data_IF_242305488323
#
_entry.id   IF_242305488323
#
_cell.length_a   1.000
_cell.length_b   1.000
_cell.length_c   1.000
_cell.angle_alpha   90.00
_cell.angle_beta   90.00
_cell.angle_gamma   90.00
#
_symmetry.space_group_name_H-M   'P 1'
#
loop_
_entity.id
_entity.type
_entity.pdbx_description
1 polymer ?
#
# COMPACT_ATOMS: atom_id res chain seq x y z
N UNK A 1 -22.66 -9.55 -23.12
CA UNK A 1 -21.22 -8.54 -23.01
C UNK A 1 -20.89 -9.42 -22.00
N UNK A 2 -19.30 -10.18 -21.78
CA UNK A 2 -18.55 -10.51 -21.09
C UNK A 2 -17.69 -9.42 -20.07
N UNK A 3 -17.92 -9.36 -19.00
CA UNK A 3 -17.76 -8.47 -18.15
C UNK A 3 -16.84 -8.84 -17.33
N UNK A 4 -15.82 -7.91 -16.87
CA UNK A 4 -14.32 -8.12 -15.96
C UNK A 4 -14.33 -6.91 -15.11
N UNK A 5 -14.76 -6.69 -13.60
CA UNK A 5 -14.93 -5.74 -12.43
C UNK A 5 -13.61 -5.95 -11.73
N UNK A 6 -12.83 -5.17 -11.69
CA UNK A 6 -11.44 -5.08 -11.40
C UNK A 6 -11.66 -3.69 -9.97
N UNK A 7 -11.97 -4.17 -8.96
CA UNK A 7 -11.98 -3.03 -7.39
C UNK A 7 -10.88 -2.88 -6.93
N UNK A 8 -10.45 -1.43 -6.96
CA UNK A 8 -9.01 -0.43 -6.96
C UNK A 8 -8.17 -0.25 -7.55
N UNK A 9 -7.73 0.59 -7.73
CA UNK A 9 -7.02 1.16 -8.85
C UNK A 9 -4.98 0.97 -8.36
N UNK A 10 -5.35 0.43 -6.96
CA UNK A 10 -3.99 0.56 -6.53
C UNK A 10 -2.61 -0.73 -7.06
N UNK A 11 -1.79 -0.89 -6.82
CA UNK A 11 -0.52 -1.21 -7.26
C UNK A 11 -1.21 -2.65 -8.02
N UNK A 12 -2.05 -3.51 -7.39
CA UNK A 12 -2.47 -4.62 -7.78
C UNK A 12 -3.82 -4.75 -8.90
N UNK A 13 -4.68 -3.34 -8.88
CA UNK A 13 -5.60 -3.65 -9.56
C UNK A 13 -5.61 -3.06 -11.11
N UNK A 14 -4.82 -1.73 -11.30
CA UNK A 14 -4.45 -1.02 -11.57
C UNK A 14 -3.67 -1.55 -13.04
N UNK A 15 -2.54 -2.43 -12.83
CA UNK A 15 -1.51 -3.03 -14.11
C UNK A 15 -2.40 -4.05 -14.43
N UNK A 16 -3.66 -5.08 -13.60
CA UNK A 16 -4.26 -5.94 -13.97
C UNK A 16 -5.15 -5.16 -15.28
N UNK A 17 -6.09 -4.19 -15.00
CA UNK A 17 -6.75 -3.50 -15.99
C UNK A 17 -6.40 -3.68 -17.64
N UNK A 18 -5.08 -3.00 -17.23
CA UNK A 18 -4.20 -2.69 -18.26
C UNK A 18 -3.58 -3.69 -19.03
N UNK A 19 -3.77 -4.87 -18.56
CA UNK A 19 -3.32 -6.10 -18.83
C UNK A 19 -4.31 -6.79 -19.51
N UNK A 20 -5.69 -6.92 -18.81
CA UNK A 20 -6.58 -7.44 -19.25
C UNK A 20 -7.19 -6.79 -20.96
N UNK A 21 -6.98 -5.29 -20.53
CA UNK A 21 -7.24 -3.93 -22.07
C UNK A 21 -6.68 -4.76 -23.41
N UNK A 22 -4.99 -5.21 -22.89
CA UNK A 22 -3.99 -5.38 -23.89
C UNK A 22 -4.28 -6.86 -24.61
N UNK A 23 -4.43 -7.62 -23.18
CA UNK A 23 -4.03 -9.06 -23.79
C UNK A 23 -5.25 -9.91 -23.54
N UNK A 24 -6.27 -9.68 -23.05
CA UNK A 24 -7.24 -10.41 -23.04
C UNK A 24 -8.92 -10.21 -23.75
N UNK A 25 -9.01 -8.77 -24.05
CA UNK A 25 -10.01 -8.20 -24.36
C UNK A 25 -9.59 -8.92 -26.16
N UNK A 26 -8.74 -8.25 -26.88
CA UNK A 26 -8.48 -8.86 -28.26
C UNK A 26 -8.83 -10.07 -28.16
N UNK A 27 -8.69 -11.10 -27.57
CA UNK A 27 -8.84 -12.83 -27.48
C UNK A 27 -10.80 -13.36 -27.62
N UNK A 28 -11.24 -12.01 -26.59
CA UNK A 28 -12.43 -12.31 -26.53
C UNK A 28 -13.69 -11.26 -27.07
N UNK A 29 -14.41 -12.00 -27.93
CA UNK A 29 -15.65 -11.09 -28.45
C UNK A 29 -16.13 -10.21 -27.53
N UNK A 30 -16.36 -8.30 -27.52
CA UNK A 30 -17.62 -7.64 -26.58
C UNK A 30 -16.91 -7.93 -25.27
N UNK A 31 -15.68 -8.41 -24.93
CA UNK A 31 -15.36 -8.33 -23.50
C UNK A 31 -15.61 -6.45 -22.99
N UNK A 32 -15.87 -6.11 -21.84
CA UNK A 32 -15.67 -5.10 -21.37
C UNK A 32 -14.54 -5.39 -19.84
N UNK A 33 -13.90 -4.26 -19.40
CA UNK A 33 -13.29 -4.38 -18.60
C UNK A 33 -13.64 -3.06 -17.76
N UNK A 34 -14.30 -2.91 -16.01
CA UNK A 34 -14.72 -2.27 -15.81
C UNK A 34 -13.55 -1.73 -14.20
N UNK A 35 -13.23 -0.40 -14.63
CA UNK A 35 -12.27 -0.63 -13.04
C UNK A 35 -13.32 0.87 -12.24
N UNK A 36 -13.31 0.24 -10.98
CA UNK A 36 -13.87 0.83 -9.95
C UNK A 36 -12.95 0.85 -8.91
N UNK A 37 -13.17 2.40 -8.45
CA UNK A 37 -11.96 3.30 -7.63
C UNK A 37 -12.41 4.69 -7.15
N UNK A 38 -12.61 4.76 -5.94
CA UNK A 38 -12.84 6.50 -5.51
C UNK A 38 -11.99 7.17 -5.77
N UNK A 39 -10.61 6.75 -6.29
CA UNK A 39 -9.52 7.61 -6.79
C UNK A 39 -9.35 8.35 -8.28
N UNK A 40 -9.22 9.58 -8.77
CA UNK A 40 -9.19 9.72 -9.88
C UNK A 40 -7.53 9.68 -10.50
N UNK A 41 -7.18 9.88 -9.52
CA UNK A 41 -5.69 10.09 -9.81
C UNK A 41 -5.02 8.70 -8.77
N UNK A 42 -3.54 7.76 -9.54
CA UNK A 42 -3.07 6.64 -8.55
C UNK A 42 -2.12 7.60 -7.64
N UNK A 43 -2.21 7.02 -6.46
CA UNK A 43 -1.21 7.31 -4.84
C UNK A 43 -0.31 6.56 -5.14
N UNK A 44 0.94 6.64 -5.16
CA UNK A 44 2.28 6.41 -5.48
C UNK A 44 2.68 5.97 -3.77
N UNK A 45 1.91 5.71 -3.39
CA UNK A 45 2.20 5.30 -1.58
C UNK A 45 3.12 4.63 -1.17
N UNK A 46 3.71 3.96 -1.81
CA UNK A 46 5.70 3.33 -1.19
C UNK A 46 6.47 4.37 -1.55
N UNK A 47 5.98 5.94 -1.78
CA UNK A 47 6.81 7.07 -1.86
C UNK A 47 6.41 7.82 -0.56
N UNK A 48 5.03 7.41 -0.14
CA UNK A 48 4.21 7.99 1.25
C UNK A 48 5.21 8.61 2.31
N UNK A 49 6.12 7.51 2.79
CA UNK A 49 7.25 7.99 4.00
C UNK A 49 8.14 8.86 3.61
N UNK A 50 8.60 9.32 2.67
CA UNK A 50 9.38 10.87 2.31
C UNK A 50 8.09 11.69 1.62
N UNK A 51 7.38 11.32 0.99
CA UNK A 51 6.19 12.13 1.01
C UNK A 51 5.89 12.80 2.00
N UNK A 52 5.56 12.71 3.02
CA UNK A 52 5.12 13.63 4.13
C UNK A 52 5.98 14.77 4.84
N UNK A 53 7.21 14.22 4.15
CA UNK A 53 8.53 14.98 4.78
C UNK A 53 8.13 16.75 3.92
N UNK A 54 7.93 17.86 4.19
CA UNK A 54 7.84 19.07 3.82
C UNK A 54 9.12 19.29 2.27
N UNK A 55 8.69 19.47 1.62
CA UNK A 55 9.38 19.62 0.14
C UNK A 55 10.51 19.15 -0.08
N UNK A 56 9.84 17.49 0.01
CA UNK A 56 10.75 16.12 0.00
C UNK A 56 9.86 15.97 -2.02
N UNK A 57 8.91 15.69 -1.65
CA UNK A 57 8.46 15.02 -3.28
C UNK A 57 6.93 16.26 -3.60
N UNK A 58 6.78 16.74 -4.45
CA UNK A 58 5.89 17.44 -4.72
C UNK A 58 4.72 16.41 -4.85
N UNK A 59 3.06 16.97 -4.87
CA UNK A 59 1.97 15.62 -5.30
C UNK A 59 2.07 15.43 -7.16
N UNK A 60 2.38 16.03 -7.99
CA UNK A 60 3.18 15.66 -9.25
C UNK A 60 3.90 14.41 -9.34
N UNK A 61 4.46 14.27 -8.11
CA UNK A 61 5.39 12.56 -7.90
C UNK A 61 4.28 11.80 -7.49
N UNK A 62 3.80 12.11 -6.54
CA UNK A 62 3.06 11.20 -5.84
C UNK A 62 1.77 10.65 -6.39
N UNK A 63 1.00 11.48 -7.24
CA UNK A 63 -0.13 11.73 -7.54
C UNK A 63 -0.47 11.13 -9.30
N UNK A 64 -0.24 10.61 -10.14
CA UNK A 64 -1.15 10.26 -11.78
C UNK A 64 -2.08 10.42 -12.10
N UNK A 65 -2.63 10.73 -12.94
CA UNK A 65 -3.73 10.86 -13.24
C UNK A 65 -4.24 9.53 -14.17
N UNK A 66 -5.08 8.75 -13.74
CA UNK A 66 -6.24 7.43 -14.47
C UNK A 66 -6.55 7.28 -15.47
N UNK A 67 -7.65 8.25 -15.81
CA UNK A 67 -8.36 8.52 -16.86
C UNK A 67 -7.64 8.73 -17.98
N UNK A 68 -6.65 9.39 -18.54
CA UNK A 68 -5.74 9.86 -19.87
C UNK A 68 -5.42 8.27 -20.18
N UNK A 69 -4.72 7.83 -19.40
CA UNK A 69 -3.69 6.60 -19.68
C UNK A 69 -5.03 5.87 -19.94
N UNK A 70 -6.12 5.43 -20.39
CA UNK A 70 -7.27 4.74 -20.98
C UNK A 70 -7.45 4.90 -22.17
N UNK A 71 -7.37 6.22 -22.73
CA UNK A 71 -7.90 6.71 -23.78
C UNK A 71 -6.78 6.01 -24.80
N UNK A 72 -5.84 5.29 -24.50
CA UNK A 72 -5.23 4.62 -25.34
C UNK A 72 -6.15 3.40 -26.12
N UNK A 73 -6.92 3.09 -25.43
CA UNK A 73 -8.17 1.42 -25.56
C UNK A 73 -9.42 2.14 -26.38
N UNK A 74 -9.94 1.09 -26.80
CA UNK A 74 -11.26 1.61 -27.66
C UNK A 74 -12.37 1.98 -26.32
N UNK A 75 -13.06 2.16 -26.71
CA UNK A 75 -14.20 2.93 -25.52
C UNK A 75 -15.18 2.21 -25.21
N UNK A 76 -15.44 1.02 -26.18
CA UNK A 76 -15.85 -0.24 -25.82
C UNK A 76 -15.95 -0.91 -24.90
N UNK A 77 -14.55 -1.15 -24.63
CA UNK A 77 -13.46 -2.27 -24.21
C UNK A 77 -13.69 -1.60 -22.80
N UNK A 78 -14.03 -0.55 -22.05
CA UNK A 78 -13.47 -0.23 -20.87
C UNK A 78 -14.84 0.94 -20.59
N UNK A 79 -14.17 0.78 -19.03
CA UNK A 79 -15.15 1.68 -18.11
C UNK A 79 -14.46 2.62 -17.21
N UNK A 80 -14.51 3.45 -16.85
CA UNK A 80 -13.74 3.94 -14.99
C UNK A 80 -15.08 4.29 -14.48
N UNK A 81 -15.13 4.15 -13.51
CA UNK A 81 -16.43 4.34 -12.15
C UNK A 81 -15.66 4.21 -11.23
N UNK A 82 -15.47 6.10 -11.32
CA UNK A 82 -14.74 6.52 -9.95
C UNK A 82 -15.91 6.35 -8.19
N UNK A 83 -15.56 5.49 -7.44
CA UNK A 83 -16.51 5.21 -7.14
C UNK A 83 -16.36 4.04 -5.83
N UNK A 84 -16.76 3.69 -4.75
CA UNK A 84 -16.48 2.59 -3.89
C UNK A 84 -17.67 1.69 -4.10
N UNK A 85 -17.01 0.32 -3.57
CA UNK A 85 -17.69 -0.57 -3.74
C UNK A 85 -18.23 -0.98 -2.27
N UNK A 86 -19.80 -1.10 -2.27
CA UNK A 86 -20.71 -0.83 -0.96
C UNK A 86 -21.37 -2.40 -0.85
N UNK A 87 -21.40 -3.40 -1.90
CA UNK A 87 -21.98 -4.49 -1.36
C UNK A 87 -21.31 -5.37 -2.67
N UNK A 88 -21.18 -6.51 -2.53
CA UNK A 88 -20.86 -7.49 -3.29
C UNK A 88 -21.58 -8.74 -2.87
N UNK A 89 -22.43 -9.17 -3.77
CA UNK A 89 -23.38 -10.68 -4.10
C UNK A 89 -22.58 -11.81 -4.86
N UNK A 90 -21.96 -12.66 -4.18
CA UNK A 90 -21.38 -13.39 -5.01
C UNK A 90 -22.34 -14.24 -5.95
N UNK A 91 -23.50 -15.02 -5.02
CA UNK A 91 -24.60 -16.02 -5.67
C UNK A 91 -25.37 -14.96 -6.95
N UNK A 92 -25.62 -13.79 -7.25
CA UNK A 92 -25.74 -12.97 -8.47
C UNK A 92 -24.75 -12.23 -9.27
N UNK A 93 -23.93 -12.58 -8.72
CA UNK A 93 -22.56 -11.63 -10.00
C UNK A 93 -23.04 -10.47 -9.80
N UNK A 94 -23.01 -10.15 -8.61
CA UNK A 94 -23.37 -8.33 -8.54
C UNK A 94 -22.47 -7.64 -7.61
N UNK A 95 -21.85 -6.25 -7.99
CA UNK A 95 -21.66 -5.52 -7.19
C UNK A 95 -22.44 -4.01 -7.13
N UNK A 96 -22.45 -3.46 -5.94
CA UNK A 96 -23.13 -2.08 -6.08
C UNK A 96 -21.95 -1.20 -5.24
N UNK A 97 -21.59 0.04 -6.23
CA UNK A 97 -20.72 1.26 -5.90
C UNK A 97 -21.68 2.21 -5.42
N UNK A 98 -21.31 2.87 -4.31
CA UNK A 98 -21.35 4.45 -4.47
C UNK A 98 -20.56 4.75 -5.15
N UNK A 99 -21.28 5.49 -6.45
CA UNK A 99 -20.34 6.62 -7.23
C UNK A 99 -20.35 7.81 -6.48
N UNK A 100 -19.01 8.91 -6.31
CA UNK A 100 -18.38 9.59 -6.11
C UNK A 100 -19.20 11.08 -6.51
N UNK A 101 -20.37 10.93 -7.43
CA UNK A 101 -21.31 11.84 -7.97
C UNK A 101 -22.40 11.81 -6.89
N UNK A 102 -22.35 10.65 -5.73
CA UNK A 102 -23.45 10.26 -5.01
C UNK A 102 -24.83 9.37 -5.16
N UNK A 103 -24.80 9.02 -6.20
CA UNK A 103 -25.29 8.23 -7.27
C UNK A 103 -24.75 6.79 -6.49
N UNK A 104 -25.34 5.76 -6.93
CA UNK A 104 -25.86 4.37 -6.42
C UNK A 104 -25.88 3.51 -8.03
N UNK A 105 -24.85 2.58 -8.15
CA UNK A 105 -24.93 1.39 -9.64
C UNK A 105 -24.70 0.53 -9.53
N UNK A 106 -25.46 -0.34 -9.81
CA UNK A 106 -25.24 -1.51 -9.72
C UNK A 106 -24.58 -2.70 -10.94
N UNK A 107 -23.56 -3.32 -11.17
CA UNK A 107 -22.80 -3.37 -12.11
C UNK A 107 -22.55 -5.61 -12.02
N UNK A 108 -22.93 -5.83 -13.28
CA UNK A 108 -23.02 -7.57 -12.79
C UNK A 108 -21.94 -7.73 -14.11
N UNK A 109 -21.29 -8.49 -13.45
CA UNK A 109 -20.04 -8.74 -13.82
C UNK A 109 -19.93 -10.54 -14.03
N UNK A 110 -19.01 -10.96 -15.19
CA UNK A 110 -18.54 -12.46 -15.24
C UNK A 110 -17.31 -12.75 -14.43
N UNK A 111 -16.46 -12.47 -13.83
CA UNK A 111 -15.54 -12.28 -13.17
C UNK A 111 -15.40 -10.94 -12.52
N UNK A 112 -14.59 -11.17 -11.46
CA UNK A 112 -14.39 -9.78 -10.86
C UNK A 112 -13.05 -10.17 -9.60
N UNK A 113 -12.21 -9.01 -10.04
CA UNK A 113 -10.50 -9.10 -9.20
C UNK A 113 -11.37 -8.44 -7.89
N UNK A 114 -10.97 -8.44 -6.45
CA UNK A 114 -10.71 -7.78 -5.32
C UNK A 114 -8.95 -7.38 -5.38
N UNK A 115 -8.72 -6.12 -5.53
CA UNK A 115 -7.66 -4.93 -5.53
C UNK A 115 -7.66 -4.71 -4.56
N UNK A 116 -8.65 -4.11 -3.25
CA UNK A 116 -8.95 -2.76 -2.81
C UNK A 116 -8.06 -3.02 -1.88
N UNK A 117 -6.87 -3.56 -1.62
CA UNK A 117 -6.21 -3.39 -0.43
C UNK A 117 -6.67 -3.17 0.91
N UNK A 118 -5.61 -2.45 1.32
CA UNK A 118 -5.90 -1.74 2.96
C UNK A 118 -5.68 -0.86 3.47
N UNK A 119 -6.70 -0.14 3.94
CA UNK A 119 -5.88 1.62 4.97
C UNK A 119 -5.22 1.52 5.47
N UNK A 120 -4.58 2.48 5.69
CA UNK A 120 -4.02 2.71 7.27
C UNK A 120 -4.77 3.54 8.61
N UNK A 121 -4.62 3.19 9.86
CA UNK A 121 -5.39 3.49 10.76
C UNK A 121 -5.24 5.07 10.73
N UNK A 122 -6.31 5.80 11.81
CA UNK A 122 -6.04 7.22 11.92
C UNK A 122 -6.12 8.05 10.50
N UNK A 123 -6.42 7.53 9.63
CA UNK A 123 -6.37 8.21 8.06
C UNK A 123 -5.14 8.57 7.76
N UNK A 124 -4.25 8.04 8.30
CA UNK A 124 -2.47 8.35 7.92
C UNK A 124 -2.22 7.68 6.61
N UNK A 125 -1.73 8.99 5.62
CA UNK A 125 -1.76 8.61 4.01
C UNK A 125 -0.47 7.98 3.44
N UNK A 126 -0.39 6.62 4.30
CA UNK A 126 0.30 5.50 4.21
C UNK A 126 -0.30 4.54 3.07
N UNK A 127 -1.64 4.70 2.79
CA UNK A 127 -2.25 4.49 1.97
C UNK A 127 -3.21 5.28 1.66
N UNK A 128 -4.52 4.82 0.04
CA UNK A 128 -5.18 6.25 -0.28
C UNK A 128 -6.53 5.61 1.12
N UNK A 129 -6.91 7.05 1.29
CA UNK A 129 -7.57 7.91 2.72
C UNK A 129 -9.01 8.15 1.77
N UNK A 130 -10.14 7.44 0.96
CA UNK A 130 -10.80 7.81 0.80
C UNK A 130 -10.96 8.22 -0.75
N UNK A 131 -11.36 9.49 -1.34
CA UNK A 131 -10.85 10.31 -2.63
C UNK A 131 -9.00 10.84 -2.43
N UNK A 132 -8.82 10.88 -4.35
CA UNK A 132 -8.03 11.34 -4.31
C UNK A 132 -7.57 12.74 -3.22
N UNK A 133 -8.41 13.66 -3.34
CA UNK A 133 -8.33 14.74 -2.78
C UNK A 133 -8.61 14.63 -0.97
N UNK A 134 -9.17 13.55 -0.29
CA UNK A 134 -9.29 13.66 0.94
C UNK A 134 -7.57 12.58 1.33
N UNK A 135 -6.84 12.15 0.42
CA UNK A 135 -5.69 10.96 0.72
C UNK A 135 -4.43 12.48 0.34
N UNK A 136 -5.06 13.53 -0.67
CA UNK A 136 -3.71 14.59 -1.09
C UNK A 136 -4.21 15.24 0.83
N UNK A 137 -5.01 16.10 1.19
CA UNK A 137 -5.38 16.75 2.31
C UNK A 137 -4.84 16.17 3.42
N UNK A 138 -4.78 14.24 3.58
CA UNK A 138 -4.19 13.95 4.90
C UNK A 138 -2.77 13.72 4.95
N UNK A 139 -2.78 14.22 3.45
CA UNK A 139 -0.67 14.53 2.92
C UNK A 139 -0.53 15.74 3.47
N UNK A 140 -1.06 16.50 3.13
CA UNK A 140 -1.16 17.78 3.39
C UNK A 140 -0.91 18.77 5.20
N UNK A 141 -1.88 17.57 5.55
CA UNK A 141 -2.27 17.78 7.00
C UNK A 141 -1.19 17.62 7.99
N UNK A 142 -0.54 16.09 7.56
CA UNK A 142 0.66 16.07 8.17
C UNK A 142 1.93 16.31 7.89
N UNK A 143 1.98 17.02 6.54
CA UNK A 143 3.20 17.72 6.11
C UNK A 143 3.70 19.14 7.18
N UNK A 144 2.14 19.60 7.50
CA UNK A 144 1.73 21.41 8.13
C UNK A 144 2.02 20.81 9.41
N UNK A 145 1.89 19.61 10.24
CA UNK A 145 1.79 19.11 11.37
C UNK A 145 3.51 19.16 11.54
N UNK A 146 4.46 18.29 10.70
CA UNK A 146 5.77 18.31 10.78
C UNK A 146 6.13 19.27 10.65
N UNK A 147 6.36 20.39 10.24
CA UNK A 147 6.62 22.06 9.84
C UNK A 147 6.45 22.71 11.26
N UNK A 148 5.22 22.41 12.34
CA UNK A 148 5.33 23.44 12.71
C UNK A 148 5.85 22.78 14.28
N UNK A 149 5.81 21.19 14.35
CA UNK A 149 6.29 20.66 15.36
C UNK A 149 7.43 20.85 15.69
N UNK A 150 8.56 21.01 17.02
CA UNK A 150 9.73 20.89 17.66
C UNK A 150 10.09 19.46 18.00
N UNK A 151 9.06 18.89 18.49
CA UNK A 151 8.94 17.54 19.00
C UNK A 151 7.96 16.37 17.84
N UNK A 152 8.35 15.22 17.50
CA UNK A 152 7.53 14.42 16.62
C UNK A 152 8.11 13.16 17.07
N UNK A 153 7.41 12.87 17.52
CA UNK A 153 7.24 11.13 17.33
C UNK A 153 6.60 10.23 16.35
N UNK A 154 7.33 9.18 15.82
CA UNK A 154 6.99 8.02 15.16
C UNK A 154 6.69 6.49 15.62
N UNK A 155 5.95 6.19 15.83
CA UNK A 155 5.00 5.00 16.57
C UNK A 155 4.79 3.79 15.98
N UNK A 156 5.63 2.74 15.58
CA UNK A 156 5.46 1.76 14.59
C UNK A 156 7.09 1.26 13.84
N UNK A 157 7.11 0.18 14.66
CA UNK A 157 9.01 -0.40 14.44
C UNK A 157 9.00 -1.22 12.73
N UNK A 158 7.44 -0.95 12.22
CA UNK A 158 7.52 -1.64 10.87
C UNK A 158 8.69 -1.34 9.76
N UNK A 159 8.26 -1.14 8.27
CA UNK A 159 9.03 -0.89 7.47
C UNK A 159 9.03 0.27 7.36
N UNK A 160 7.47 0.84 7.16
CA UNK A 160 7.03 2.19 7.10
C UNK A 160 7.71 3.05 8.51
N UNK A 161 7.64 2.68 9.28
CA UNK A 161 8.02 3.60 10.58
C UNK A 161 9.24 3.56 10.38
N UNK A 162 10.06 2.41 9.90
CA UNK A 162 11.89 2.39 9.83
C UNK A 162 12.39 4.05 9.13
N UNK A 163 11.35 3.65 7.58
CA UNK A 163 11.31 4.61 6.46
C UNK A 163 11.21 5.97 6.72
N UNK A 164 9.71 6.26 7.79
CA UNK A 164 9.40 7.40 7.85
C UNK A 164 10.14 7.80 8.58
N UNK A 165 10.65 7.50 9.91
CA UNK A 165 11.42 8.25 10.50
C UNK A 165 13.32 8.20 10.48
N UNK A 166 13.32 7.54 9.12
CA UNK A 166 14.89 7.60 8.60
C UNK A 166 14.34 8.71 7.97
N UNK A 167 13.78 9.30 7.59
CA UNK A 167 13.21 10.14 6.51
C UNK A 167 13.38 11.83 7.42
N UNK A 168 12.15 11.78 8.57
CA UNK A 168 12.35 12.74 8.92
C UNK A 168 13.20 13.08 10.20
N UNK A 169 14.11 12.37 10.53
CA UNK A 169 15.75 12.04 11.29
C UNK A 169 16.60 12.81 10.20
N UNK A 170 16.37 12.38 8.63
CA UNK A 170 17.60 12.79 8.16
C UNK A 170 17.11 14.69 7.85
N UNK A 171 15.95 14.63 7.60
CA UNK A 171 15.53 16.21 7.60
C UNK A 171 15.66 17.07 8.49
N UNK A 172 15.42 16.86 9.69
CA UNK A 172 15.47 17.91 10.94
C UNK A 172 16.63 17.20 12.02
N UNK A 173 16.35 15.95 12.78
CA UNK A 173 17.44 15.82 13.55
C UNK A 173 18.54 15.34 13.57
N UNK A 174 19.11 15.34 12.51
CA UNK A 174 20.48 15.25 12.44
C UNK A 174 20.74 16.46 11.87
N UNK A 175 20.23 17.36 12.01
CA UNK A 175 20.23 18.90 11.83
C UNK A 175 20.36 19.69 12.86
N UNK A 176 20.04 18.90 13.98
CA UNK A 176 19.57 20.11 15.37
C UNK A 176 18.45 20.41 15.55
N UNK A 177 17.76 20.22 14.01
CA UNK A 177 16.55 21.46 14.06
C UNK A 177 15.32 20.91 15.16
N UNK A 178 15.03 19.87 15.19
CA UNK A 178 13.89 18.89 15.95
C UNK A 178 13.84 17.65 16.42
N UNK A 179 13.57 17.61 17.64
CA UNK A 179 13.73 16.49 18.37
C UNK A 179 12.35 15.16 18.06
N UNK A 180 13.54 14.24 17.27
CA UNK A 180 12.81 12.50 16.76
C UNK A 180 12.55 11.86 17.51
N UNK A 181 11.85 11.33 17.87
CA UNK A 181 11.81 10.01 18.97
C UNK A 181 11.03 8.69 17.77
N UNK A 182 11.60 7.54 17.76
CA UNK A 182 10.85 6.30 17.48
C UNK A 182 10.51 5.71 18.48
N UNK A 183 9.44 4.64 18.90
CA UNK A 183 8.66 3.94 19.65
C UNK A 183 8.22 3.05 19.16
N UNK A 184 8.86 1.99 19.39
CA UNK A 184 8.05 0.61 18.78
C UNK A 184 8.32 -0.45 20.19
N UNK A 185 7.45 -1.95 20.04
CA UNK A 185 7.13 -2.74 20.29
C UNK A 185 8.15 -3.43 21.27
N UNK A 186 8.81 -3.97 19.97
CA UNK A 186 10.20 -5.01 20.15
C UNK A 186 11.35 -4.35 20.30
N UNK A 187 12.21 -5.11 21.08
CA UNK A 187 13.47 -4.89 20.99
C UNK A 187 14.59 -3.82 20.31
N UNK A 188 14.39 -4.53 18.55
CA UNK A 188 15.12 -3.88 17.35
C UNK A 188 14.02 -3.59 16.38
N UNK A 189 13.94 -2.33 15.68
CA UNK A 189 13.19 -2.15 14.56
C UNK A 189 12.62 -3.03 13.96
N UNK A 190 12.20 -2.99 12.40
CA UNK A 190 11.71 -4.10 11.72
C UNK A 190 11.38 -5.83 12.33
N UNK A 191 10.61 -6.10 12.53
CA UNK A 191 9.95 -7.17 12.94
C UNK A 191 10.27 -8.62 12.31
N UNK A 192 10.63 -9.62 12.39
CA UNK A 192 10.23 -10.90 11.27
C UNK A 192 9.81 -10.76 10.33
N UNK A 193 10.12 -11.24 9.37
CA UNK A 193 11.16 -12.23 9.14
C UNK A 193 12.48 -11.46 8.87
N UNK A 194 12.59 -10.22 9.28
CA UNK A 194 14.00 -9.53 9.25
C UNK A 194 15.09 -10.13 9.83
N UNK A 195 16.26 -10.19 9.37
CA UNK A 195 17.29 -10.73 10.79
C UNK A 195 17.79 -10.00 11.28
N UNK A 196 18.51 -10.03 12.26
CA UNK A 196 18.93 -9.16 13.61
C UNK A 196 20.01 -8.32 12.77
N UNK A 197 21.25 -9.10 12.18
CA UNK A 197 22.35 -7.92 10.73
C UNK A 197 21.39 -6.73 10.44
N UNK A 198 20.08 -7.25 9.82
CA UNK A 198 19.33 -6.12 9.12
C UNK A 198 18.62 -5.08 10.59
N UNK A 199 18.46 -5.58 11.40
CA UNK A 199 17.52 -4.85 12.03
C UNK A 199 18.47 -3.82 13.00
N UNK A 200 19.51 -4.37 13.41
CA UNK A 200 20.75 -3.86 14.12
C UNK A 200 21.40 -2.71 13.09
N UNK A 201 21.50 -3.19 11.62
CA UNK A 201 21.78 -2.05 10.78
C UNK A 201 20.91 -0.74 10.23
N UNK A 202 19.91 -1.01 10.91
CA UNK A 202 18.73 -0.02 10.67
C UNK A 202 18.60 0.68 12.00
N UNK A 203 18.68 0.49 12.76
CA UNK A 203 19.02 1.11 14.21
C UNK A 203 20.21 1.62 14.69
N UNK A 204 21.45 1.10 14.27
CA UNK A 204 22.91 1.66 13.93
C UNK A 204 22.45 3.15 12.79
N UNK A 205 22.09 3.30 11.79
CA UNK A 205 21.56 4.66 11.14
C UNK A 205 20.62 5.75 11.28
N UNK A 206 19.50 4.95 12.22
CA UNK A 206 18.54 6.21 12.66
C UNK A 206 19.63 6.41 13.99
N UNK A 207 20.02 5.97 14.67
CA UNK A 207 21.42 6.67 16.14
C UNK A 207 21.87 7.44 14.98
N UNK A 208 22.71 7.36 14.00
CA UNK A 208 23.27 8.24 13.34
C UNK A 208 22.54 9.69 12.64
N UNK A 209 21.70 9.42 12.49
CA UNK A 209 20.27 10.43 12.21
C UNK A 209 19.95 11.28 13.45
N UNK A 210 21.13 10.67 14.68
CA UNK A 210 20.29 11.68 16.02
C UNK A 210 18.45 11.18 16.39
N UNK A 211 18.17 10.06 16.03
CA UNK A 211 16.69 9.98 16.46
C UNK A 211 17.02 9.10 17.66
N UNK A 212 16.02 9.75 18.50
CA UNK A 212 15.96 9.22 19.96
C UNK A 212 15.04 7.70 19.97
N UNK A 213 15.38 6.82 20.12
CA UNK A 213 14.77 5.46 20.24
C UNK A 213 14.27 4.79 21.34
N UNK A 214 13.01 4.64 21.56
CA UNK A 214 12.43 3.77 22.90
C UNK A 214 11.73 2.69 22.28
N UNK A 215 12.62 1.78 22.40
CA UNK A 215 11.99 0.26 21.71
C UNK A 215 11.48 -0.50 23.66
N UNK A 216 10.67 -1.82 22.86
CA UNK A 216 10.00 -2.44 24.26
C UNK A 216 8.44 -1.86 24.42
N UNK A 217 8.29 -0.51 23.81
CA UNK A 217 7.24 0.17 24.38
C UNK A 217 6.31 0.22 23.15
N UNK A 218 4.87 0.65 23.38
CA UNK A 218 3.69 0.60 22.55
C UNK A 218 3.19 2.00 22.65
N UNK A 219 2.33 3.30 22.06
CA UNK A 219 1.48 4.13 22.34
C UNK A 219 0.48 3.41 22.49
N UNK A 220 -0.41 3.64 23.71
CA UNK A 220 -1.67 3.08 24.09
C UNK A 220 -2.31 3.73 24.12
N UNK A 221 -2.46 5.05 23.91
CA UNK A 221 -3.40 6.05 24.32
C UNK A 221 -3.19 7.38 23.49
N UNK A 222 -3.56 8.25 22.51
CA UNK A 222 -3.44 9.86 22.57
C UNK A 222 -4.66 10.76 22.48
N UNK A 223 -3.91 11.41 23.76
CA UNK A 223 -4.83 12.47 24.07
C UNK A 223 -4.89 13.95 22.70
N UNK A 224 -5.46 14.89 22.22
CA UNK A 224 -4.65 16.11 21.84
C UNK A 224 -5.25 16.90 23.01
N UNK A 225 -4.67 17.66 23.55
CA UNK A 225 -4.40 19.21 24.20
C UNK A 225 -4.88 20.10 23.75
N UNK A 226 -5.34 20.70 24.47
CA UNK A 226 -6.43 22.63 24.01
C UNK A 226 -5.43 23.13 23.20
N UNK A 227 -3.92 23.42 23.39
CA UNK A 227 -2.69 23.76 22.77
C UNK A 227 -2.35 23.06 21.72
N UNK A 228 -3.05 21.69 20.80
CA UNK A 228 -2.73 21.34 20.14
C UNK A 228 -1.89 20.28 20.36
N UNK A 229 -1.00 19.89 21.03
CA UNK A 229 0.07 19.14 21.32
C UNK A 229 -0.74 18.21 21.82
N UNK A 230 -0.14 16.98 21.43
CA UNK A 230 -0.30 14.99 22.13
C UNK A 230 0.29 14.79 23.19
N UNK A 231 -0.73 14.47 24.42
CA UNK A 231 -0.66 13.88 25.02
C UNK A 231 -0.34 12.37 24.91
N UNK A 232 0.80 11.44 24.72
CA UNK A 232 0.74 10.22 24.78
C UNK A 232 1.28 9.10 25.97
N UNK A 233 0.08 8.20 26.38
CA UNK A 233 0.71 7.00 26.64
C UNK A 233 1.42 6.18 26.43
N UNK A 234 2.35 5.83 27.20
CA UNK A 234 3.52 4.88 26.81
C UNK A 234 3.88 3.67 27.75
N UNK A 235 3.03 2.37 27.44
CA UNK A 235 3.75 0.87 28.13
C UNK A 235 4.00 -0.04 27.86
N UNK A 236 4.92 0.16 28.44
CA UNK A 236 6.40 -0.99 28.06
C UNK A 236 6.14 -2.31 28.08
N UNK A 237 7.26 -3.27 27.99
CA UNK A 237 6.92 -4.81 27.80
C UNK A 237 6.49 -4.85 29.48
N UNK A 238 6.31 -4.88 30.41
CA UNK A 238 6.40 -4.88 31.67
C UNK A 238 4.95 -4.40 32.25
N UNK A 239 4.74 -3.81 31.32
CA UNK A 239 3.05 -2.98 32.06
C UNK A 239 3.12 -1.51 32.57
N UNK A 240 4.35 -1.36 32.94
CA UNK A 240 4.23 0.22 33.17
C UNK A 240 4.23 1.19 32.21
N UNK A 241 3.33 1.82 32.75
CA UNK A 241 2.79 3.29 32.08
C UNK A 241 3.54 4.48 32.45
N UNK A 242 3.62 5.07 31.56
CA UNK A 242 4.62 6.56 31.52
C UNK A 242 3.87 7.01 30.31
N UNK A 243 3.89 8.41 30.78
CA UNK A 243 3.39 9.77 29.42
C UNK A 243 4.28 10.60 29.25
N UNK A 244 4.28 11.13 27.65
CA UNK A 244 4.95 11.73 27.01
C UNK A 244 4.57 12.92 25.96
N UNK A 245 4.83 14.04 25.88
CA UNK A 245 4.02 14.70 25.06
C UNK A 245 5.07 15.36 23.75
N UNK A 246 4.67 15.54 23.00
CA UNK A 246 5.09 15.95 21.69
C UNK A 246 4.21 16.89 20.81
N UNK A 247 4.87 17.73 19.76
CA UNK A 247 4.10 18.50 19.10
C UNK A 247 3.12 17.65 17.66
N UNK A 248 3.82 16.62 17.27
CA UNK A 248 3.68 15.65 15.94
C UNK A 248 3.48 14.58 16.75
N UNK A 249 2.58 13.66 15.94
CA UNK A 249 2.01 11.93 16.71
C UNK A 249 2.32 11.85 14.87
N UNK A 250 3.18 10.51 15.36
CA UNK A 250 3.12 10.08 13.32
C UNK A 250 3.00 8.67 13.24
N UNK A 251 1.32 7.44 13.65
CA UNK A 251 1.39 6.75 13.97
C UNK A 251 1.94 5.54 12.48
N UNK A 252 2.31 4.91 12.55
CA UNK A 252 2.62 3.86 11.21
C UNK A 252 2.45 2.30 11.56
N UNK A 253 1.79 2.09 12.93
CA UNK A 253 0.87 0.88 12.88
C UNK A 253 -0.37 0.58 12.41
N UNK A 254 -0.65 -0.93 12.22
CA UNK A 254 -2.19 -1.32 11.46
C UNK A 254 -2.55 -1.07 10.56
N UNK A 255 -2.85 -1.92 9.52
CA UNK A 255 -3.31 -1.84 8.31
C UNK A 255 -4.95 -2.92 8.62
N UNK A 256 -5.86 -2.26 7.61
CA UNK A 256 -7.24 -2.30 8.31
C UNK A 256 -7.73 -3.17 7.11
N UNK A 257 -7.83 -4.01 6.41
CA UNK A 257 -8.49 -4.77 5.46
C UNK A 257 -9.60 -3.55 4.76
N UNK A 258 -9.86 -3.61 3.22
CA UNK A 258 -11.04 -2.45 2.62
C UNK A 258 -11.85 -3.48 2.19
N UNK A 259 -12.51 -4.32 3.10
CA UNK A 259 -13.55 -5.61 2.81
C UNK A 259 -15.08 -5.27 3.91
N UNK A 260 -14.95 -4.56 3.82
CA UNK A 260 -16.68 -4.17 4.31
C UNK A 260 -17.80 -4.36 3.66
N UNK A 261 -17.33 -4.49 2.28
CA UNK A 261 -18.78 -4.78 0.96
C UNK A 261 -18.95 -6.05 0.99
N UNK A 262 -17.37 -6.79 1.43
CA UNK A 262 -17.31 -8.03 0.93
C UNK A 262 -18.70 -9.60 2.63
N UNK A 263 -19.25 -10.07 2.08
CA UNK A 263 -19.66 -11.00 2.64
C UNK A 263 -18.88 -11.57 3.67
N UNK A 264 -19.25 -11.79 5.00
CA UNK A 264 -18.49 -12.51 5.91
C UNK A 264 -18.00 -14.04 5.73
N UNK A 265 -18.61 -14.80 4.79
CA UNK A 265 -18.21 -15.99 4.19
C UNK A 265 -17.18 -16.07 3.68
N UNK A 266 -16.88 -14.80 3.30
CA UNK A 266 -15.46 -14.32 2.36
C UNK A 266 -14.35 -14.12 3.11
N UNK A 267 -14.35 -14.22 4.81
CA UNK A 267 -13.70 -12.91 5.09
C UNK A 267 -12.82 -13.88 6.48
N UNK A 268 -11.70 -13.87 6.62
CA UNK A 268 -10.75 -14.07 8.24
C UNK A 268 -11.12 -13.55 9.07
N UNK A 269 -10.74 -14.17 10.48
CA UNK A 269 -11.21 -13.63 11.60
C UNK A 269 -10.74 -11.87 11.71
N UNK A 270 -9.49 -11.27 11.05
CA UNK A 270 -8.75 -10.30 10.95
C UNK A 270 -9.42 -9.54 9.63
N UNK A 271 -10.44 -10.06 9.05
CA UNK A 271 -11.02 -9.17 7.94
C UNK A 271 -10.48 -9.27 6.86
N UNK A 272 -9.31 -9.90 6.39
CA UNK A 272 -8.86 -10.14 5.25
C UNK A 272 -9.74 -11.32 4.52
N UNK A 273 -9.57 -11.04 3.07
CA UNK A 273 -10.15 -12.19 2.27
C UNK A 273 -9.56 -13.29 1.93
N UNK A 274 -10.32 -14.59 2.33
CA UNK A 274 -9.71 -16.15 2.25
C UNK A 274 -9.16 -15.95 0.38
N UNK A 275 -7.89 -16.23 0.83
CA UNK A 275 -7.40 -16.77 -0.83
C UNK A 275 -6.74 -18.09 -0.81
N UNK A 276 -7.09 -18.28 -2.05
CA UNK A 276 -5.99 -19.96 -2.52
C UNK A 276 -5.05 -19.99 -3.03
N UNK A 277 -4.46 -20.65 -3.13
CA UNK A 277 -2.90 -21.04 -4.20
C UNK A 277 -3.73 -20.73 -5.78
N UNK A 278 -4.97 -20.46 -6.51
CA UNK A 278 -5.32 -20.05 -7.91
C UNK A 278 -5.82 -18.72 -7.38
N UNK A 279 -5.31 -17.76 -6.39
CA UNK A 279 -5.40 -16.87 -6.02
C UNK A 279 -7.03 -15.93 -6.16
N UNK A 280 -7.76 -16.75 -5.79
CA UNK A 280 -9.08 -16.86 -5.80
C UNK A 280 -10.10 -17.00 -4.18
N UNK A 281 -11.17 -16.27 -3.93
CA UNK A 281 -11.93 -16.58 -3.05
C UNK A 281 -12.41 -18.10 -3.11
N UNK A 282 -11.92 -19.20 -2.11
CA UNK A 282 -12.75 -20.07 -1.76
C UNK A 282 -13.83 -21.00 -2.45
N UNK A 283 -13.57 -21.60 -3.00
CA UNK A 283 -15.56 -21.43 -3.82
C UNK A 283 -16.01 -20.85 -4.72
N UNK A 284 -15.21 -19.89 -5.04
CA UNK A 284 -15.69 -19.22 -6.42
C UNK A 284 -14.66 -18.99 -7.52
N UNK A 285 -15.31 -19.47 -8.79
CA UNK A 285 -14.19 -19.74 -9.65
C UNK A 285 -14.18 -18.12 -10.63
N UNK A 286 -14.84 -17.34 -10.15
CA UNK A 286 -15.13 -16.23 -10.93
C UNK A 286 -14.70 -14.72 -9.80
N UNK A 287 -14.14 -15.33 -8.69
CA UNK A 287 -13.58 -14.41 -7.06
C UNK A 287 -12.56 -14.14 -7.31
N UNK A 288 -11.25 -13.39 -8.41
CA UNK A 288 -9.89 -13.36 -7.76
C UNK A 288 -9.83 -12.43 -6.89
N UNK A 289 -8.95 -12.53 -6.06
CA UNK A 289 -8.04 -11.56 -4.64
C UNK A 289 -6.84 -11.32 -4.85
N UNK A 290 -6.29 -10.23 -4.76
CA UNK A 290 -4.94 -9.67 -5.47
C UNK A 290 -4.20 -8.97 -4.25
N UNK A 291 -3.35 -8.80 -4.16
CA UNK A 291 -2.52 -8.00 -3.19
C UNK A 291 -3.07 -7.80 -1.42
N UNK A 292 -2.78 -6.86 -0.91
CA UNK A 292 -2.95 -6.50 0.54
C UNK A 292 -4.15 -6.66 1.22
N UNK A 293 -4.88 -6.78 0.27
CA UNK A 293 -6.74 -7.70 0.55
C UNK A 293 -6.70 -8.91 1.25
N UNK A 294 -5.87 -10.09 0.53
CA UNK A 294 -5.21 -11.28 0.43
C UNK A 294 -4.91 -11.27 1.85
N UNK A 295 -5.32 -13.19 2.32
CA UNK A 295 -4.44 -13.09 3.78
C UNK A 295 -3.40 -14.62 3.30
N UNK A 296 -3.56 -14.56 1.92
CA UNK A 296 -2.28 -16.05 1.74
C UNK A 296 -0.68 -15.59 1.77
N UNK A 297 -0.56 -14.06 1.68
CA UNK A 297 1.06 -14.02 2.16
C UNK A 297 0.66 -12.43 3.03
N UNK A 298 1.93 -11.76 3.10
CA UNK A 298 1.58 -10.45 3.95
C UNK A 298 1.79 -9.23 2.56
N UNK A 299 1.57 -8.40 3.01
CA UNK A 299 1.42 -7.05 2.49
C UNK A 299 2.52 -6.15 1.96
N UNK A 300 3.19 -7.21 1.21
CA UNK A 300 4.20 -5.84 0.01
C UNK A 300 4.17 -5.94 -0.89
N UNK A 301 4.67 -4.63 -1.68
CA UNK A 301 4.30 -4.55 -2.84
C UNK A 301 4.56 -5.57 -4.21
N UNK A 302 5.87 -6.18 -3.79
CA UNK A 302 6.53 -7.08 -4.37
C UNK A 302 5.66 -8.19 -4.61
N UNK A 303 5.16 -8.49 -3.61
CA UNK A 303 4.04 -10.26 -3.13
C UNK A 303 2.86 -9.80 -3.87
N UNK A 304 2.17 -8.33 -3.99
CA UNK A 304 1.22 -7.93 -5.03
C UNK A 304 1.25 -7.73 -6.04
N UNK A 305 2.77 -7.11 -7.16
CA UNK A 305 3.14 -7.79 -8.15
C UNK A 305 3.12 -9.11 -8.78
N UNK A 306 3.96 -9.67 -8.07
CA UNK A 306 4.01 -11.14 -8.19
C UNK A 306 2.81 -12.03 -8.44
N UNK A 307 1.71 -11.76 -7.09
CA UNK A 307 0.16 -12.57 -7.54
C UNK A 307 -0.35 -11.34 -8.61
N UNK A 308 -0.15 -10.64 -8.79
CA UNK A 308 -0.76 -9.56 -10.62
C UNK A 308 0.21 -10.47 -11.64
N UNK A 309 1.63 -10.64 -12.07
CA UNK A 309 2.10 -11.21 -12.95
C UNK A 309 1.28 -13.05 -13.01
N UNK A 310 0.67 -13.48 -11.99
CA UNK A 310 -0.44 -14.71 -11.92
C UNK A 310 -1.67 -14.62 -12.48
N UNK A 311 -1.76 -13.70 -11.69
CA UNK A 311 -3.68 -13.76 -11.72
C UNK A 311 -4.19 -12.97 -13.11
N UNK A 312 -3.14 -12.23 -14.00
CA UNK A 312 -3.14 -12.26 -15.23
C UNK A 312 -4.00 -13.40 -16.23
N UNK A 313 -2.72 -14.19 -15.93
CA UNK A 313 -3.10 -15.33 -17.24
C UNK A 313 -4.42 -15.97 -16.69
N UNK A 314 -5.11 -16.34 -15.11
CA UNK A 314 -5.69 -17.00 -14.63
C UNK A 314 -6.96 -16.43 -15.30
N UNK A 315 -7.26 -14.93 -14.92
CA UNK A 315 -8.07 -14.03 -16.23
C UNK A 315 -8.47 -14.66 -17.29
N UNK A 316 -7.45 -14.22 -18.17
CA UNK A 316 -7.44 -14.72 -19.55
C UNK A 316 -8.10 -16.19 -19.57
N UNK A 317 -7.55 -17.04 -19.10
CA UNK A 317 -7.65 -18.19 -18.96
C UNK A 317 -9.41 -18.51 -18.72
N UNK A 318 -9.70 -17.64 -17.95
CA UNK A 318 -11.17 -17.39 -17.31
C UNK A 318 -11.90 -17.72 -18.70
N UNK A 319 -12.06 -16.24 -19.34
CA UNK A 319 -12.53 -15.74 -20.35
C UNK A 319 -12.49 -16.70 -21.81
N UNK A 320 -11.29 -17.23 -21.81
CA UNK A 320 -11.36 -17.46 -23.31
C UNK A 320 -11.72 -19.58 -23.03
N UNK A 321 -11.32 -19.81 -22.24
CA UNK A 321 -11.72 -21.45 -22.27
C UNK A 321 -10.35 -22.00 -21.78
N UNK A 322 -8.97 -21.18 -21.95
CA UNK A 322 -7.55 -21.79 -22.16
C UNK A 322 -7.43 -22.48 -20.82
N UNK A 323 -5.76 -22.83 -20.73
CA UNK A 323 -5.38 -23.98 -19.81
C UNK A 323 -5.10 -22.90 -19.03
N UNK A 324 -5.93 -23.79 -17.52
CA UNK A 324 -5.56 -22.97 -16.00
C UNK A 324 -4.22 -22.80 -16.14
N UNK A 325 -3.23 -21.80 -15.48
CA UNK A 325 -2.26 -21.89 -15.04
C UNK A 325 -1.79 -22.59 -13.98
N UNK A 326 -0.53 -23.47 -13.68
CA UNK A 326 -0.25 -23.62 -12.39
C UNK A 326 -0.98 -22.94 -11.04
N UNK A 327 -0.77 -23.58 -9.94
CA UNK A 327 -1.05 -22.70 -8.69
C UNK A 327 -0.52 -21.91 -8.70
N UNK A 328 -0.60 -20.58 -7.76
CA UNK A 328 0.81 -19.51 -7.37
C UNK A 328 1.28 -20.42 -6.18
N UNK A 329 2.69 -20.22 -6.79
CA UNK A 329 3.52 -20.06 -5.58
C UNK A 329 3.86 -19.13 -4.64
N UNK A 330 3.72 -19.58 -3.08
CA UNK A 330 4.04 -18.74 -1.71
C UNK A 330 5.49 -18.57 -2.07
N UNK A 331 6.17 -17.45 -2.43
CA UNK A 331 7.94 -17.40 -1.71
C UNK A 331 8.06 -16.67 -0.89
N UNK A 332 8.86 -17.90 0.53
CA UNK A 332 9.05 -17.69 1.71
C UNK A 332 10.32 -16.40 1.63
N UNK A 333 10.76 -16.58 0.73
CA UNK A 333 11.91 -15.67 0.35
C UNK A 333 11.84 -14.02 0.76
N UNK A 334 12.17 -13.55 2.04
CA UNK A 334 11.97 -11.89 2.48
C UNK A 334 13.01 -11.27 1.42
N UNK A 335 12.49 -10.45 0.60
CA UNK A 335 12.92 -9.39 -0.48
C UNK A 335 12.88 -8.13 0.15
N UNK A 336 13.54 -7.39 0.94
CA UNK A 336 13.05 -6.30 1.42
C UNK A 336 14.11 -5.13 1.03
N UNK A 337 14.27 -3.99 0.45
CA UNK A 337 15.07 -2.91 0.58
C UNK A 337 14.41 -1.74 1.36
N UNK A 338 14.95 -1.35 2.74
CA UNK A 338 14.45 -0.33 3.69
C UNK A 338 15.64 0.63 3.50
N UNK A 339 14.80 1.94 2.87
CA UNK A 339 15.61 3.63 2.89
C UNK A 339 15.25 4.21 4.63
N UNK A 340 16.31 4.47 4.65
CA UNK A 340 16.74 5.26 6.02
C UNK A 340 17.50 6.51 5.64
N UNK A 341 16.37 7.54 6.01
CA UNK A 341 16.97 8.90 5.28
C UNK A 341 17.58 8.70 3.41
N UNK A 342 17.88 9.54 2.96
CA UNK A 342 17.88 10.06 1.54
C UNK A 342 19.86 9.44 1.13
N UNK A 343 20.40 9.02 2.04
CA UNK A 343 21.60 8.99 1.84
C UNK A 343 22.13 7.46 2.09
N UNK A 344 21.45 6.63 2.98
CA UNK A 344 21.15 5.04 3.78
C UNK A 344 20.16 4.48 3.33
N UNK A 345 20.77 2.87 3.45
CA UNK A 345 19.70 1.94 3.32
C UNK A 345 20.14 0.95 4.09
N UNK A 346 19.11 -0.05 4.28
CA UNK A 346 19.74 -1.65 4.63
C UNK A 346 18.62 -2.25 3.91
N UNK A 347 18.97 -3.96 4.02
CA UNK A 347 17.74 -4.84 3.84
C UNK A 347 18.28 -6.25 3.47
N UNK A 348 17.17 -7.38 2.99
CA UNK A 348 17.73 -8.64 2.70
C UNK A 348 17.62 -9.13 1.46
N UNK A 349 18.10 -9.90 1.11
CA UNK A 349 17.42 -10.98 0.15
C UNK A 349 17.35 -12.35 0.66
N UNK A 350 16.56 -13.27 1.43
CA UNK A 350 16.23 -14.41 1.92
C UNK A 350 17.17 -13.95 3.66
N UNK A 351 18.34 -14.27 3.91
CA UNK A 351 18.86 -14.29 5.11
C UNK A 351 19.87 -13.56 4.88
N UNK A 352 20.59 -13.29 3.15
CA UNK A 352 21.72 -12.10 2.91
C UNK A 352 21.50 -10.44 3.35
N UNK A 353 22.25 -10.08 3.92
CA UNK A 353 22.08 -8.77 3.89
C UNK A 353 22.57 -7.71 2.87
N UNK A 354 21.91 -7.08 1.72
CA UNK A 354 21.77 -6.06 0.92
C UNK A 354 23.11 -5.35 1.06
N UNK A 355 23.77 -4.94 0.40
CA UNK A 355 24.64 -3.15 0.42
C UNK A 355 23.59 -2.21 0.31
N UNK A 356 23.87 -1.37 1.26
CA UNK A 356 23.38 0.24 1.32
C UNK A 356 23.46 0.70 0.55
N UNK A 357 24.74 0.90 -0.81
CA UNK A 357 24.17 1.67 -1.89
C UNK A 357 23.79 1.02 -2.71
N UNK A 358 23.59 -0.53 -3.00
CA UNK A 358 22.39 -1.15 -3.98
C UNK A 358 21.27 -1.10 -3.46
N UNK A 359 20.52 -0.99 -2.53
CA UNK A 359 19.52 -0.50 -2.53
C UNK A 359 19.38 1.30 -2.47
N UNK A 360 20.17 2.21 -2.21
CA UNK A 360 19.73 3.58 -2.48
C UNK A 360 20.01 3.50 -3.84
N UNK A 361 21.12 2.77 -4.67
CA UNK A 361 20.70 3.00 -6.34
C UNK A 361 19.24 2.79 -6.67
N UNK A 362 19.05 1.42 -6.09
CA UNK A 362 17.27 0.80 -6.60
C UNK A 362 16.29 1.22 -6.49
N UNK A 363 16.33 1.78 -5.09
CA UNK A 363 14.92 1.98 -4.03
C UNK A 363 15.04 3.93 -3.65
N UNK A 364 16.30 4.12 -3.06
CA UNK A 364 16.91 5.14 -2.05
C UNK A 364 16.81 6.67 -2.62
N UNK A 365 16.88 7.10 -3.96
CA UNK A 365 16.73 7.96 -4.50
C UNK A 365 15.22 8.26 -5.29
N UNK A 366 14.39 7.83 -5.26
CA UNK A 366 13.28 8.03 -5.97
C UNK A 366 11.91 7.55 -5.39
N UNK A 367 12.02 6.22 -4.57
CA UNK A 367 11.37 5.37 -3.93
C UNK A 367 10.19 5.13 -5.51
N UNK A 368 10.95 4.64 -6.27
CA UNK A 368 9.97 4.45 -7.71
C UNK A 368 9.27 5.46 -8.23
N UNK A 369 9.04 6.96 -7.77
CA UNK A 369 8.46 7.90 -8.38
C UNK A 369 8.67 7.96 -9.93
N UNK A 370 10.17 7.76 -10.22
CA UNK A 370 11.00 8.02 -11.35
C UNK A 370 9.92 7.19 -12.57
N UNK A 371 9.85 6.09 -12.25
CA UNK A 371 8.96 5.12 -12.99
C UNK A 371 7.47 5.18 -12.36
N UNK A 372 6.52 5.76 -11.30
CA UNK A 372 5.07 5.93 -11.87
C UNK A 372 4.34 6.08 -12.36
N UNK A 373 4.90 7.42 -13.59
CA UNK A 373 4.04 7.64 -14.84
C UNK A 373 3.83 6.33 -15.48
N UNK A 374 4.43 5.33 -16.00
CA UNK A 374 5.14 4.12 -16.95
C UNK A 374 3.91 3.55 -16.19
N UNK A 375 3.95 3.52 -15.00
CA UNK A 375 3.03 2.46 -14.40
C UNK A 375 1.63 2.34 -14.28
N UNK A 376 1.23 3.83 -14.10
CA UNK A 376 0.07 3.96 -14.30
C UNK A 376 -0.17 4.22 -16.14
N UNK A 377 0.23 4.22 -16.88
CA UNK A 377 0.22 3.82 -18.45
C UNK A 377 0.20 2.88 -18.83
N UNK A 378 0.33 1.64 -17.71
CA UNK A 378 0.17 -0.19 -17.54
C UNK A 378 1.42 -0.03 -18.65
N UNK A 379 2.50 0.41 -18.58
CA UNK A 379 3.81 0.32 -19.76
C UNK A 379 4.48 -0.80 -18.73
N UNK A 380 4.17 -0.97 -17.69
CA UNK A 380 5.17 -1.60 -16.72
C UNK A 380 4.25 -2.05 -15.27
N UNK A 381 4.91 -3.43 -14.81
CA UNK A 381 4.40 -3.43 -13.22
C UNK A 381 5.59 -2.72 -11.98
N UNK A 382 5.56 -3.29 -11.10
CA UNK A 382 6.73 -2.57 -10.15
C UNK A 382 8.25 -3.56 -10.64
N UNK A 383 7.80 -4.78 -11.07
CA UNK A 383 8.93 -5.73 -10.95
C UNK A 383 9.25 -6.03 -12.98
N UNK A 384 8.33 -5.84 -13.25
CA UNK A 384 7.91 -6.09 -14.80
C UNK A 384 8.16 -4.60 -15.37
N UNK A 385 9.35 -4.38 -16.69
CA UNK A 385 10.12 -3.09 -17.30
C UNK A 385 9.39 -3.00 -18.55
N UNK A 386 9.06 -4.11 -19.31
CA UNK A 386 9.20 -4.20 -20.85
C UNK A 386 7.95 -5.18 -20.78
N UNK A 387 6.88 -5.15 -21.85
CA UNK A 387 5.77 -6.15 -22.14
C UNK A 387 5.28 -6.23 -21.62
N UNK A 388 4.65 -5.39 -20.32
CA UNK A 388 3.66 -5.69 -19.88
C UNK A 388 2.18 -5.59 -20.51
#
# INVERSE_FOLDING_TARGET
MPTLVVLGAGLAGLPIAHHALKHTVPLVKDLKVILVTPNSEHYWNLASVRGVVPGQFGDDKLFQPIEPEFAQYPKQNYELVFGKAETLSDDKNTVVVAVNDGSSRTITYDAVVIATGTRARENMPWKEVGTTEETKKALHDIRQQLTNAKSIVVAGGGITGSETVGEIGFEYSQKGQKDVYFIYAESLPLAAPFTDTVRNAALNELRKLNVKVIPNTKVTEVKTEANGQKTLELTDKDGKKTTMQTDAYVPTVGAIPNTSFLPASMLDAQGYVNQDTTLRSPGRSNVFVVGDVGNLEGGYGRIADLQVQHVVKSIQAHFTGGQKPAEYVVDPKMVAGITLGRSRATGQMGTWKLPSIAIWMFKGRYIGTDYSKEFVAGKRTMLVSKNW
#
